data_IF_919950992288
#
_entry.id   IF_919950992288
#
_cell.length_a   1.000
_cell.length_b   1.000
_cell.length_c   1.000
_cell.angle_alpha   90.00
_cell.angle_beta   90.00
_cell.angle_gamma   90.00
#
_symmetry.space_group_name_H-M   'P 1'
#
loop_
_entity.id
_entity.type
_entity.pdbx_description
1 polymer ?
#
# COMPACT_ATOMS: atom_id res chain seq x y z
N UNK A 1 -42.17 -9.17 -2.72
CA UNK A 1 -40.41 -8.91 -3.08
C UNK A 1 -39.71 -9.23 -2.15
N UNK A 2 -38.80 -9.93 -1.69
CA UNK A 2 -38.12 -10.10 -0.46
C UNK A 2 -36.86 -9.80 -0.74
N UNK A 3 -36.83 -8.67 0.58
CA UNK A 3 -35.46 -8.39 0.90
C UNK A 3 -34.53 -9.15 1.19
N UNK A 4 -33.31 -9.64 0.53
CA UNK A 4 -32.67 -10.18 0.44
C UNK A 4 -31.78 -9.64 1.78
N UNK A 5 -31.74 -10.26 2.61
CA UNK A 5 -30.48 -10.28 3.61
C UNK A 5 -29.04 -10.33 3.06
N UNK A 6 -28.74 -8.92 3.36
CA UNK A 6 -27.39 -8.99 2.33
C UNK A 6 -26.43 -10.01 3.34
N UNK A 7 -26.15 -10.90 2.80
CA UNK A 7 -24.70 -12.01 3.50
C UNK A 7 -23.61 -10.95 3.51
N UNK A 8 -23.21 -11.02 4.82
CA UNK A 8 -21.79 -10.51 4.82
C UNK A 8 -20.96 -10.85 4.42
N UNK A 9 -19.86 -10.17 3.81
CA UNK A 9 -18.83 -10.10 3.15
C UNK A 9 -17.59 -10.59 4.44
N UNK A 10 -16.49 -12.09 4.11
CA UNK A 10 -15.56 -11.97 5.21
C UNK A 10 -14.23 -11.24 3.81
N UNK A 11 -13.60 -10.28 4.21
CA UNK A 11 -12.73 -9.31 3.90
C UNK A 11 -11.44 -9.14 4.38
N UNK A 12 -10.44 -9.37 3.91
CA UNK A 12 -8.80 -8.77 4.38
C UNK A 12 -8.21 -7.64 3.69
N UNK A 13 -7.83 -6.82 3.68
CA UNK A 13 -7.79 -5.86 3.09
C UNK A 13 -6.28 -4.94 3.25
N UNK A 14 -5.54 -5.80 3.97
CA UNK A 14 -4.00 -6.02 4.26
C UNK A 14 -3.24 -7.04 4.36
N UNK A 15 -2.96 -8.08 3.29
CA UNK A 15 -2.44 -9.03 3.01
C UNK A 15 -1.17 -9.27 1.95
N UNK A 16 -0.12 -9.56 2.49
CA UNK A 16 0.88 -9.45 2.25
C UNK A 16 1.41 -10.88 1.32
N UNK A 17 1.78 -10.73 0.19
CA UNK A 17 2.13 -11.97 -0.78
C UNK A 17 3.75 -12.26 -0.76
N UNK A 18 4.03 -13.76 -1.12
CA UNK A 18 5.17 -13.85 -1.42
C UNK A 18 6.43 -12.90 -1.62
N UNK A 19 6.00 -11.70 -2.68
CA UNK A 19 6.96 -11.10 -3.61
C UNK A 19 6.98 -9.84 -2.34
N UNK A 20 6.50 -9.99 -1.13
CA UNK A 20 6.93 -9.39 -0.20
C UNK A 20 8.08 -9.88 0.67
N UNK A 21 9.24 -8.41 0.93
CA UNK A 21 10.08 -8.56 1.56
C UNK A 21 10.32 -9.82 2.75
N UNK A 22 9.24 -8.83 4.17
CA UNK A 22 8.86 -9.50 5.08
C UNK A 22 8.38 -11.06 5.09
N UNK A 23 8.04 -11.69 3.74
CA UNK A 23 7.59 -13.07 4.17
C UNK A 23 8.80 -14.16 3.65
N UNK A 24 8.47 -15.00 3.88
CA UNK A 24 9.42 -15.95 3.57
C UNK A 24 8.93 -17.72 2.71
N UNK A 25 7.24 -17.35 2.61
CA UNK A 25 6.65 -18.40 1.66
C UNK A 25 6.39 -18.34 0.47
N UNK A 26 6.43 -19.27 -0.47
CA UNK A 26 6.80 -18.97 -1.86
C UNK A 26 4.79 -18.63 -2.28
N UNK A 27 5.12 -19.13 -3.75
CA UNK A 27 3.81 -17.98 -4.69
C UNK A 27 2.70 -19.61 -4.49
N UNK A 28 3.38 -20.25 -4.75
CA UNK A 28 2.62 -21.62 -4.49
C UNK A 28 1.88 -21.81 -3.38
N UNK A 29 2.54 -21.60 -1.75
CA UNK A 29 1.87 -21.98 -0.71
C UNK A 29 0.79 -20.69 -0.37
N UNK A 30 1.38 -19.61 -0.96
CA UNK A 30 0.43 -18.62 -0.40
C UNK A 30 -0.82 -18.41 -1.28
N UNK A 31 -0.81 -19.05 -2.88
CA UNK A 31 -2.14 -18.94 -3.77
C UNK A 31 -2.72 -20.12 -3.03
N UNK A 32 -2.32 -21.18 -2.81
CA UNK A 32 -3.09 -22.21 -1.74
C UNK A 32 -3.75 -21.78 -0.79
N UNK A 33 -3.30 -21.11 0.15
CA UNK A 33 -3.87 -20.29 1.84
C UNK A 33 -5.01 -19.50 0.99
N UNK A 34 -4.92 -18.39 0.18
CA UNK A 34 -5.74 -17.54 -0.25
C UNK A 34 -7.31 -18.43 -1.17
N UNK A 35 -6.68 -19.29 -2.18
CA UNK A 35 -8.12 -20.16 -2.36
C UNK A 35 -8.69 -21.02 -1.60
N UNK A 36 -7.94 -21.40 -0.38
CA UNK A 36 -8.09 -22.14 0.35
C UNK A 36 -8.83 -21.70 1.49
N UNK A 37 -8.57 -20.10 1.74
CA UNK A 37 -9.51 -19.06 2.62
C UNK A 37 -10.89 -18.57 2.46
N UNK A 38 -11.65 -18.52 3.51
CA UNK A 38 -13.21 -18.61 3.04
C UNK A 38 -13.48 -16.92 2.85
N UNK A 39 -12.32 -15.93 2.69
CA UNK A 39 -12.28 -14.74 2.31
C UNK A 39 -13.17 -14.87 0.73
N UNK A 40 -14.04 -13.53 1.08
CA UNK A 40 -14.73 -13.07 0.22
C UNK A 40 -13.96 -12.31 -0.78
N UNK A 41 -13.36 -11.43 -0.36
CA UNK A 41 -12.60 -9.76 -0.73
C UNK A 41 -11.55 -9.88 0.40
N UNK A 42 -10.25 -9.86 -0.78
CA UNK A 42 -8.99 -9.43 -0.41
C UNK A 42 -8.44 -8.47 -1.16
N UNK A 43 -6.94 -7.72 -0.83
CA UNK A 43 -6.49 -6.57 -1.16
C UNK A 43 -4.53 -7.43 -0.68
N UNK A 44 -4.00 -7.49 -1.66
CA UNK A 44 -2.80 -7.78 -1.54
C UNK A 44 -1.64 -6.45 -1.25
N UNK A 45 -1.29 -6.04 -0.78
CA UNK A 45 -0.33 -4.81 0.11
C UNK A 45 1.09 -5.04 0.32
N UNK A 46 1.64 -5.58 -0.26
CA UNK A 46 2.93 -5.63 -0.12
C UNK A 46 3.62 -4.23 -0.48
N UNK A 47 4.83 -4.02 1.03
CA UNK A 47 5.58 -3.00 0.91
C UNK A 47 6.42 -2.16 0.09
N UNK A 48 5.99 -1.30 -0.36
CA UNK A 48 7.01 -0.54 -1.02
C UNK A 48 7.43 -0.87 -2.58
N UNK A 49 6.04 -1.83 -3.12
CA UNK A 49 6.42 -3.01 -4.31
C UNK A 49 4.81 -3.02 -4.63
N UNK A 50 4.43 -3.62 -6.01
CA UNK A 50 3.18 -3.94 -6.64
C UNK A 50 3.91 -4.98 -7.37
N UNK A 51 4.01 -6.60 -7.18
CA UNK A 51 3.81 -7.28 -7.87
C UNK A 51 2.61 -7.74 -9.35
N UNK A 52 2.48 -7.25 -10.09
CA UNK A 52 1.51 -7.00 -11.40
C UNK A 52 1.64 -8.45 -11.86
N UNK A 53 2.52 -9.49 -12.27
CA UNK A 53 2.31 -10.81 -12.67
C UNK A 53 1.87 -11.93 -11.41
N UNK A 54 1.87 -11.59 -10.20
CA UNK A 54 1.41 -12.38 -9.41
C UNK A 54 0.12 -12.10 -8.82
N UNK A 55 -0.20 -10.83 -9.03
CA UNK A 55 -1.96 -10.28 -9.09
C UNK A 55 -2.52 -10.63 -9.82
N UNK A 56 -1.91 -10.50 -11.22
CA UNK A 56 -2.93 -11.58 -12.44
C UNK A 56 -3.05 -12.56 -12.49
N UNK A 57 -2.29 -13.83 -11.54
CA UNK A 57 -2.19 -14.71 -11.96
C UNK A 57 -3.18 -15.50 -10.86
N UNK A 58 -3.24 -14.65 -9.62
CA UNK A 58 -4.24 -14.81 -8.17
C UNK A 58 -5.25 -14.74 -8.76
N UNK A 59 -5.73 -13.62 -9.80
CA UNK A 59 -6.83 -13.02 -9.93
C UNK A 59 -7.63 -14.16 -10.91
N UNK A 60 -7.04 -14.96 -12.08
CA UNK A 60 -7.16 -15.71 -12.75
C UNK A 60 -7.40 -16.76 -12.40
N UNK A 61 -6.62 -17.63 -11.27
CA UNK A 61 -6.81 -18.32 -10.25
C UNK A 61 -8.35 -18.41 -9.70
N UNK A 62 -8.78 -17.34 -8.65
CA UNK A 62 -9.86 -16.75 -8.50
C UNK A 62 -11.04 -17.06 -9.18
N UNK A 63 -10.98 -16.80 -10.86
CA UNK A 63 -12.14 -16.68 -11.56
C UNK A 63 -13.12 -18.41 -11.16
N UNK A 64 -14.58 -17.34 -10.91
CA UNK A 64 -15.39 -18.53 -10.90
C UNK A 64 -15.57 -18.91 -9.40
N UNK A 65 -14.63 -18.75 -8.60
CA UNK A 65 -15.01 -18.69 -7.15
C UNK A 65 -15.19 -18.00 -5.82
N UNK A 66 -16.13 -17.16 -6.65
CA UNK A 66 -17.04 -16.43 -5.77
C UNK A 66 -15.90 -14.92 -5.27
N UNK A 67 -14.73 -15.09 -4.93
CA UNK A 67 -13.58 -14.39 -4.60
C UNK A 67 -13.56 -12.63 -5.30
N UNK A 68 -13.14 -11.95 -4.93
CA UNK A 68 -12.71 -10.52 -5.13
C UNK A 68 -11.66 -10.22 -4.36
N UNK A 69 -11.08 -9.73 -5.88
CA UNK A 69 -8.81 -9.38 -5.37
C UNK A 69 -8.89 -7.57 -6.07
N UNK A 70 -8.72 -7.25 -5.01
CA UNK A 70 -8.23 -5.67 -5.01
C UNK A 70 -6.48 -5.60 -5.09
N UNK A 71 -5.98 -4.85 -6.19
CA UNK A 71 -4.86 -4.35 -6.19
C UNK A 71 -4.57 -3.68 -5.28
N UNK A 72 -3.25 -3.57 -4.25
CA UNK A 72 -3.05 -2.68 -3.28
C UNK A 72 -1.80 -2.50 -2.99
N UNK A 73 -1.12 -1.81 -2.16
CA UNK A 73 0.10 -1.60 -1.82
C UNK A 73 0.67 -1.15 -0.05
N UNK A 74 1.08 -1.21 0.38
CA UNK A 74 1.52 -0.66 1.58
C UNK A 74 2.57 -0.10 1.16
N UNK A 75 2.54 1.34 1.50
CA UNK A 75 3.69 2.50 1.52
C UNK A 75 4.01 3.12 2.23
N UNK A 76 5.37 3.38 2.52
CA UNK A 76 6.14 4.26 3.23
C UNK A 76 5.97 5.43 3.10
N UNK A 77 5.78 6.78 3.63
CA UNK A 77 5.49 8.24 2.96
C UNK A 77 5.80 8.80 4.53
N UNK A 78 6.20 10.01 3.69
CA UNK A 78 6.08 11.35 5.15
C UNK A 78 5.57 12.32 4.33
N UNK A 79 4.96 13.26 5.36
CA UNK A 79 4.98 14.75 4.98
C UNK A 79 5.91 15.61 4.66
N UNK A 80 5.34 16.62 3.68
CA UNK A 80 6.35 17.60 3.25
C UNK A 80 6.36 18.62 4.79
N UNK A 81 7.38 19.49 5.01
CA UNK A 81 7.57 20.59 6.37
C UNK A 81 6.90 21.33 6.11
N UNK A 82 5.81 21.94 5.13
CA UNK A 82 5.24 22.86 4.87
C UNK A 82 3.53 22.50 5.38
N UNK A 83 3.49 21.37 4.62
CA UNK A 83 2.18 20.32 5.12
C UNK A 83 2.20 19.78 6.77
N UNK A 84 3.57 20.04 7.11
CA UNK A 84 3.55 19.43 8.63
C UNK A 84 2.98 20.74 9.45
N UNK A 85 3.41 22.01 9.18
CA UNK A 85 3.46 23.22 9.42
C UNK A 85 2.25 24.15 9.35
N UNK A 86 1.43 23.54 8.13
CA UNK A 86 0.12 23.87 7.56
C UNK A 86 -1.10 23.42 8.80
N UNK A 87 -0.38 22.04 9.05
CA UNK A 87 -1.73 21.32 10.19
C UNK A 87 -1.33 21.62 11.35
N UNK A 88 -0.25 22.30 11.80
CA UNK A 88 -0.06 22.05 12.84
C UNK A 88 0.33 20.94 13.67
N UNK A 89 0.98 19.99 13.05
CA UNK A 89 1.04 18.70 13.44
C UNK A 89 2.51 18.55 13.71
N UNK A 90 2.60 18.61 15.20
CA UNK A 90 3.48 18.32 16.51
C UNK A 90 4.17 17.07 15.99
N UNK A 91 5.09 16.71 15.02
CA UNK A 91 5.82 14.86 14.53
C UNK A 91 7.18 15.36 15.69
N UNK A 92 7.17 14.24 16.73
CA UNK A 92 8.25 13.65 17.28
C UNK A 92 9.00 13.47 16.60
N UNK A 93 9.35 13.24 15.20
CA UNK A 93 9.77 12.32 14.36
C UNK A 93 9.20 12.64 12.87
N UNK A 94 10.06 12.43 11.87
CA UNK A 94 9.92 13.13 10.50
C UNK A 94 8.53 12.71 9.58
N UNK A 95 7.47 12.99 10.60
CA UNK A 95 6.21 12.47 10.36
C UNK A 95 5.93 11.31 9.10
N UNK A 96 6.55 10.33 9.13
CA UNK A 96 6.92 9.38 8.29
C UNK A 96 5.74 8.48 9.46
N UNK A 97 5.25 7.47 8.05
CA UNK A 97 4.22 6.67 8.58
C UNK A 97 3.93 5.55 7.17
N UNK A 98 3.63 4.45 7.59
CA UNK A 98 2.50 4.00 6.78
C UNK A 98 1.26 3.99 6.13
N UNK A 99 1.32 4.21 4.51
CA UNK A 99 -0.36 3.90 4.20
C UNK A 99 -0.54 3.04 3.54
N UNK A 100 -1.88 2.55 3.45
CA UNK A 100 -2.36 1.20 2.52
C UNK A 100 -2.98 2.01 1.60
N UNK A 101 -2.95 1.63 0.15
CA UNK A 101 -3.41 2.56 -0.99
C UNK A 101 -4.33 1.21 -1.84
N UNK A 102 -5.33 1.09 -2.05
CA UNK A 102 -6.04 0.02 -2.67
C UNK A 102 -6.86 0.75 -4.28
N UNK A 103 -6.47 -0.26 -4.92
CA UNK A 103 -6.76 0.35 -6.12
C UNK A 103 -7.62 -0.85 -7.22
N UNK A 104 -7.92 -0.56 -8.16
CA UNK A 104 -8.93 -1.67 -9.04
C UNK A 104 -7.85 -2.75 -9.78
N UNK A 105 -7.40 -3.92 -9.96
CA UNK A 105 -6.94 -4.32 -10.72
C UNK A 105 -6.68 -3.93 -12.22
N UNK A 106 -7.75 -3.02 -12.55
CA UNK A 106 -7.53 -2.42 -14.30
C UNK A 106 -6.21 -1.28 -13.98
N UNK A 107 -5.68 -1.05 -13.43
CA UNK A 107 -4.65 -0.06 -12.41
C UNK A 107 -3.42 -0.74 -12.10
N UNK A 108 -3.39 -1.31 -12.33
CA UNK A 108 -2.24 -1.96 -11.17
C UNK A 108 -0.83 -2.08 -12.16
N UNK A 109 -0.83 -1.83 -13.17
CA UNK A 109 0.08 -1.83 -14.08
C UNK A 109 1.23 -0.14 -14.04
N UNK A 110 -0.20 0.60 -14.04
CA UNK A 110 0.07 1.64 -14.19
C UNK A 110 0.47 2.71 -12.12
N UNK A 111 -0.16 1.96 -11.07
CA UNK A 111 0.27 2.09 -10.13
C UNK A 111 1.56 1.67 -9.93
N UNK A 112 1.61 0.37 -10.03
CA UNK A 112 3.35 -0.24 -10.24
C UNK A 112 4.25 0.75 -10.55
N UNK A 113 4.00 1.37 -11.68
CA UNK A 113 4.80 2.17 -12.13
C UNK A 113 5.08 3.28 -11.49
N UNK A 114 3.91 3.69 -11.11
CA UNK A 114 3.85 5.46 -9.96
C UNK A 114 5.08 5.34 -8.84
N UNK A 115 4.70 3.37 -7.92
CA UNK A 115 5.10 3.73 -7.04
C UNK A 115 6.81 3.14 -7.02
N UNK A 116 6.71 2.39 -8.26
CA UNK A 116 8.13 2.36 -8.30
C UNK A 116 9.12 3.60 -8.30
N UNK A 117 8.75 3.98 -9.27
CA UNK A 117 9.57 5.49 -9.78
C UNK A 117 9.69 6.55 -8.35
N UNK A 118 8.49 6.49 -7.47
CA UNK A 118 8.58 6.98 -6.60
C UNK A 118 10.08 6.85 -5.68
N UNK A 119 10.08 5.67 -5.13
CA UNK A 119 10.98 5.00 -4.24
C UNK A 119 12.45 5.32 -4.56
N UNK A 120 12.05 4.56 -7.02
CA UNK A 120 13.66 5.05 -6.83
C UNK A 120 14.18 5.97 -7.28
N UNK A 121 13.46 7.41 -7.66
CA UNK A 121 13.94 8.55 -6.94
C UNK A 121 14.09 9.45 -5.18
N UNK A 122 13.56 8.25 -4.42
CA UNK A 122 13.59 8.77 -3.00
C UNK A 122 15.30 8.07 -2.36
N UNK A 123 14.81 6.83 -2.98
CA UNK A 123 16.35 5.85 -2.95
C UNK A 123 17.97 6.72 -3.22
N UNK A 124 18.02 7.18 -4.59
CA UNK A 124 18.67 8.19 -5.25
C UNK A 124 18.88 9.25 -4.23
N UNK A 125 18.06 10.04 -4.31
CA UNK A 125 17.98 11.08 -3.64
C UNK A 125 18.82 11.14 -1.87
N UNK A 126 18.51 10.11 -1.26
CA UNK A 126 19.04 9.55 -0.18
C UNK A 126 20.08 9.17 0.18
N UNK A 127 20.84 8.33 -1.22
CA UNK A 127 22.26 7.95 -0.76
C UNK A 127 23.27 8.68 -2.10
N UNK A 128 22.60 8.82 -3.08
CA UNK A 128 24.27 10.37 -3.99
C UNK A 128 23.78 11.06 -3.65
N UNK A 129 23.85 12.31 -2.39
CA UNK A 129 24.15 13.00 -1.96
C UNK A 129 25.25 13.98 -2.79
N UNK A 130 26.14 13.21 -3.08
CA UNK A 130 27.73 13.79 -3.42
C UNK A 130 28.18 12.84 -4.03
N UNK A 131 27.59 12.33 -5.28
CA UNK A 131 28.02 11.00 -6.51
C UNK A 131 27.55 12.34 -7.63
N UNK A 132 28.43 11.80 -8.60
CA UNK A 132 28.39 12.38 -10.44
C UNK A 132 27.53 11.26 -10.47
N UNK A 133 26.95 12.23 -12.13
CA UNK A 133 26.08 11.76 -12.60
C UNK A 133 25.97 10.25 -13.28
N UNK A 134 27.15 9.84 -13.46
CA UNK A 134 27.32 8.48 -14.07
C UNK A 134 26.98 7.07 -13.00
N UNK A 135 27.43 7.59 -11.60
CA UNK A 135 26.57 6.40 -10.74
C UNK A 135 25.24 6.31 -10.48
N UNK A 136 24.77 7.70 -10.79
CA UNK A 136 23.31 7.57 -10.48
C UNK A 136 22.84 7.00 -11.42
N UNK A 137 22.70 6.47 -12.93
CA UNK A 137 22.43 6.32 -14.32
C UNK A 137 23.06 4.90 -13.83
N UNK A 138 23.98 4.06 -13.63
CA UNK A 138 24.07 3.02 -13.07
C UNK A 138 23.14 2.28 -12.02
N UNK A 139 23.04 2.88 -10.82
CA UNK A 139 22.14 2.66 -9.81
C UNK A 139 20.77 2.48 -10.21
N UNK A 140 20.24 3.59 -11.05
CA UNK A 140 18.59 3.54 -11.49
C UNK A 140 18.34 2.12 -12.36
N UNK A 141 18.92 1.80 -13.07
CA UNK A 141 19.30 1.06 -14.32
C UNK A 141 19.28 -0.03 -12.94
N UNK A 142 19.85 -0.93 -12.33
CA UNK A 142 20.13 -1.48 -11.30
C UNK A 142 18.82 -1.76 -9.99
N UNK A 143 18.67 -0.79 -9.59
CA UNK A 143 17.05 -0.74 -9.10
C UNK A 143 16.01 -0.76 -10.18
N UNK A 144 15.35 -0.55 -11.10
CA UNK A 144 14.84 -1.34 -12.16
C UNK A 144 14.48 -2.40 -12.75
N UNK A 145 15.93 -2.94 -12.45
CA UNK A 145 15.77 -4.83 -12.87
C UNK A 145 15.83 -5.63 -11.90
N UNK A 146 15.50 -5.14 -10.65
CA UNK A 146 15.10 -5.62 -9.20
C UNK A 146 13.99 -6.52 -9.46
N UNK A 147 13.42 -7.84 -8.84
CA UNK A 147 12.01 -8.29 -8.94
C UNK A 147 12.16 -7.46 -7.52
N UNK A 148 9.87 -7.77 -7.54
CA UNK A 148 9.55 -6.79 -6.55
C UNK A 148 9.84 -7.37 -5.34
N UNK A 149 10.06 -8.30 -4.88
CA UNK A 149 10.90 -9.28 -3.49
C UNK A 149 12.06 -8.18 -3.31
N UNK A 150 13.21 -7.89 -4.14
CA UNK A 150 14.27 -7.54 -3.71
C UNK A 150 14.15 -6.16 -3.55
N UNK A 151 13.03 -5.38 -5.02
CA UNK A 151 13.16 -4.26 -4.46
C UNK A 151 12.24 -3.61 -3.47
N UNK A 152 11.53 -4.39 -3.29
CA UNK A 152 10.83 -4.10 -1.86
C UNK A 152 11.87 -3.77 -0.87
N UNK A 153 12.47 -4.62 -0.46
CA UNK A 153 13.82 -5.04 0.48
C UNK A 153 14.77 -3.33 0.08
N UNK A 154 14.98 -3.45 -0.79
CA UNK A 154 15.70 -2.40 -1.23
C UNK A 154 14.84 -0.72 -0.69
N UNK A 155 13.92 -1.03 -1.36
CA UNK A 155 12.89 0.32 -0.34
C UNK A 155 12.74 0.79 1.09
N UNK A 156 13.49 -0.58 1.90
CA UNK A 156 12.35 -0.70 2.90
C UNK A 156 13.16 0.26 4.24
N UNK A 157 14.09 1.33 3.89
CA UNK A 157 14.73 2.38 4.76
C UNK A 157 14.00 3.35 4.22
N UNK A 158 13.34 3.92 3.10
CA UNK A 158 13.28 4.92 2.36
C UNK A 158 11.66 5.08 2.90
N UNK A 159 11.12 6.57 2.34
CA UNK A 159 9.77 7.12 2.24
C UNK A 159 9.65 7.92 1.36
N UNK A 160 8.43 7.91 0.50
CA UNK A 160 8.41 8.77 -0.30
C UNK A 160 7.45 9.97 0.31
N UNK A 161 7.27 11.03 -0.39
CA UNK A 161 6.10 12.22 -0.29
C UNK A 161 5.08 11.68 -0.27
N UNK A 162 4.21 11.97 0.56
CA UNK A 162 2.37 11.75 0.14
C UNK A 162 1.88 12.47 -0.84
N UNK A 163 2.56 14.01 -0.95
CA UNK A 163 1.59 15.22 -1.40
C UNK A 163 2.51 14.46 -3.09
N UNK A 164 3.70 13.98 -3.04
CA UNK A 164 4.40 13.91 -4.51
C UNK A 164 3.72 12.01 -4.97
N UNK A 165 3.37 11.53 -3.91
CA UNK A 165 2.20 10.27 -4.43
C UNK A 165 1.00 10.72 -4.86
N UNK A 166 0.36 11.61 -4.03
CA UNK A 166 -1.02 12.03 -4.33
C UNK A 166 -1.07 12.73 -5.69
N UNK A 167 -0.07 13.49 -6.14
CA UNK A 167 0.08 14.42 -6.98
C UNK A 167 -0.18 13.11 -8.51
N UNK A 168 0.97 12.43 -8.77
CA UNK A 168 1.29 11.05 -9.52
C UNK A 168 -0.07 10.03 -9.64
N UNK A 169 -0.69 9.64 -8.49
CA UNK A 169 -1.86 9.20 -8.67
C UNK A 169 -2.95 9.77 -8.85
N UNK A 170 -2.93 10.78 -8.90
CA UNK A 170 -4.29 11.46 -9.05
C UNK A 170 -5.38 11.39 -10.00
N UNK A 171 -4.36 10.77 -11.43
CA UNK A 171 -5.76 10.24 -12.14
C UNK A 171 -6.27 8.70 -12.06
N UNK A 172 -5.65 7.88 -10.86
CA UNK A 172 -5.92 6.65 -10.61
C UNK A 172 -6.99 6.57 -9.44
N UNK A 173 -8.43 5.72 -10.00
CA UNK A 173 -9.44 5.74 -8.81
C UNK A 173 -8.03 4.78 -7.73
N UNK A 174 -8.40 5.72 -6.56
CA UNK A 174 -7.85 4.65 -5.36
C UNK A 174 -8.12 5.33 -3.77
N UNK A 175 -8.08 4.31 -3.01
CA UNK A 175 -8.11 4.52 -1.72
C UNK A 175 -7.13 4.50 -1.30
N UNK A 176 -6.72 5.79 -0.25
CA UNK A 176 -5.69 5.83 0.88
C UNK A 176 -5.91 6.05 2.02
N UNK A 177 -4.81 4.89 2.50
CA UNK A 177 -6.34 4.93 4.22
C UNK A 177 -4.09 4.79 5.04
N UNK A 178 -4.19 5.97 6.51
CA UNK A 178 -3.08 5.73 7.03
C UNK A 178 -3.40 4.40 8.06
N UNK A 179 -2.11 3.58 7.81
CA UNK A 179 -2.02 2.41 8.71
C UNK A 179 -0.98 3.02 9.38
N UNK A 180 -1.25 2.57 10.99
CA UNK A 180 -0.48 2.82 12.28
C UNK A 180 0.74 1.96 12.26
N UNK A 181 1.68 2.95 12.16
CA UNK A 181 3.17 2.30 12.24
C UNK A 181 3.14 1.76 14.18
N UNK A 182 3.96 0.48 14.17
CA UNK A 182 3.87 -0.27 15.55
C UNK A 182 4.71 1.27 16.81
N UNK A 183 5.20 1.71 15.71
CA UNK A 183 5.65 2.94 17.19
C UNK A 183 5.25 4.06 17.06
N UNK A 184 4.01 4.52 16.32
CA UNK A 184 3.24 5.88 16.63
C UNK A 184 1.94 5.26 15.98
N UNK A 185 0.72 5.76 17.26
CA UNK A 185 -0.46 5.58 17.03
C UNK A 185 -0.93 6.56 16.32
N UNK A 186 -2.29 6.18 15.47
CA UNK A 186 -2.54 7.51 14.29
C UNK A 186 -3.73 8.62 15.26
N UNK A 187 -3.32 8.49 16.36
CA UNK A 187 -4.14 9.39 17.24
C UNK A 187 -3.76 10.55 17.57
N UNK A 188 -1.90 10.17 17.53
CA UNK A 188 -1.33 11.78 17.47
C UNK A 188 -1.43 12.37 16.40
N UNK A 189 -1.68 11.89 15.17
CA UNK A 189 -1.83 12.65 13.94
C UNK A 189 -3.00 13.02 13.73
N UNK A 190 -4.15 12.70 14.52
CA UNK A 190 -5.76 13.22 14.17
C UNK A 190 -5.85 14.30 15.07
N UNK A 191 -6.06 15.60 15.20
CA UNK A 191 -6.54 16.28 15.73
C UNK A 191 -7.80 15.91 16.77
N UNK A 192 -8.19 16.01 18.30
CA UNK A 192 -8.97 16.00 18.95
C UNK A 192 -9.68 14.58 18.86
N UNK A 193 -8.98 13.30 18.96
CA UNK A 193 -9.76 11.85 19.05
C UNK A 193 -8.73 11.43 20.60
N UNK A 194 -9.53 11.10 21.57
CA UNK A 194 -8.92 10.43 23.08
C UNK A 194 -8.53 9.27 22.69
N UNK A 195 -7.22 9.44 23.00
CA UNK A 195 -6.06 8.26 23.25
C UNK A 195 -7.29 6.54 22.89
N UNK A 196 -8.33 6.25 22.98
CA UNK A 196 -9.09 5.07 22.88
C UNK A 196 -8.64 4.20 21.86
N UNK A 197 -7.89 3.11 21.73
CA UNK A 197 -7.87 2.05 20.27
C UNK A 197 -9.07 2.34 19.80
N UNK A 198 -8.63 2.67 18.57
CA UNK A 198 -9.46 2.94 17.48
C UNK A 198 -10.27 1.41 17.55
N UNK A 199 -11.44 1.06 18.14
CA UNK A 199 -12.00 -0.61 18.20
C UNK A 199 -12.18 -1.20 16.74
N UNK A 200 -11.96 -2.67 16.51
CA UNK A 200 -12.37 -3.02 15.30
C UNK A 200 -13.64 -2.33 14.75
N UNK A 201 -14.60 -2.02 15.37
CA UNK A 201 -15.82 -0.98 15.36
C UNK A 201 -15.02 -0.01 14.60
N UNK A 202 -14.59 0.90 14.97
CA UNK A 202 -13.98 2.21 14.18
C UNK A 202 -13.21 2.14 12.55
N UNK A 203 -12.61 0.64 12.70
CA UNK A 203 -11.83 0.28 11.30
C UNK A 203 -13.02 -0.12 10.16
N UNK A 204 -13.78 -0.73 10.33
CA UNK A 204 -15.19 -1.12 9.51
C UNK A 204 -15.67 0.22 9.32
N UNK A 205 -16.07 1.17 10.16
CA UNK A 205 -16.74 2.52 10.16
C UNK A 205 -15.93 3.24 8.31
N UNK A 206 -14.69 3.17 8.73
CA UNK A 206 -13.68 3.69 7.56
C UNK A 206 -13.94 3.07 5.92
N UNK A 207 -13.80 1.42 6.16
CA UNK A 207 -13.87 1.21 5.22
C UNK A 207 -15.29 0.60 5.01
N UNK A 208 -16.59 0.77 5.32
CA UNK A 208 -17.95 1.07 4.93
C UNK A 208 -18.44 2.14 3.94
N UNK A 209 -17.20 3.45 4.85
CA UNK A 209 -17.45 5.28 3.70
C UNK A 209 -16.95 5.24 2.95
N UNK A 210 -15.76 4.47 2.65
CA UNK A 210 -15.23 4.40 1.74
C UNK A 210 -15.87 3.57 0.54
N UNK A 211 -16.13 2.44 0.60
CA UNK A 211 -17.01 1.45 -0.16
C UNK A 211 -18.16 1.92 -0.84
N UNK A 212 -19.05 3.49 -0.17
CA UNK A 212 -20.04 3.57 -0.20
C UNK A 212 -19.86 4.81 -1.34
N UNK A 213 -19.10 5.18 -1.72
CA UNK A 213 -18.48 6.46 -2.83
C UNK A 213 -19.00 6.08 -4.06
N UNK A 214 -18.73 5.10 -4.27
CA UNK A 214 -18.95 4.22 -5.47
C UNK A 214 -20.27 3.95 -6.15
N UNK A 215 -21.29 4.22 -5.65
CA UNK A 215 -22.57 4.08 -5.56
C UNK A 215 -23.36 4.68 -6.36
#
# INVERSE_FOLDING_TARGET
AGLTINTFKKCDMHVHSSSCFSRRYDKATFFRAVLKSELDVLAITDHNSIDVELLTDLQNQMKGKGKVLFGGVEIDVMLKDETIKAYGLETGGKGRFHAIVWFSMNHAEEMAAIVRELFISAIIKNELIDSDDDGKAEKIQNLELLDCKSFSKAAEATAIYLEEFQERAAAIPHFFVPHENKDKSLSEYLPNRSKKNLDYKDRLFYYSHAMAVEG
#
